data_IF_237403476686
#
_entry.id   IF_237403476686
#
_cell.length_a   1.000
_cell.length_b   1.000
_cell.length_c   1.000
_cell.angle_alpha   90.00
_cell.angle_beta   90.00
_cell.angle_gamma   90.00
#
_symmetry.space_group_name_H-M   'P 1'
#
loop_
_entity.id
_entity.type
_entity.pdbx_description
1 polymer ?
#
# COMPACT_ATOMS: atom_id res chain seq x y z
N UNK A 1 35.95 -31.24 -22.36
CA UNK A 1 35.14 -31.50 -23.30
C UNK A 1 35.56 -31.05 -24.34
N UNK A 2 35.86 -31.24 -25.11
CA UNK A 2 36.02 -30.71 -26.78
C UNK A 2 34.98 -30.07 -27.47
N UNK A 3 34.59 -29.20 -28.24
CA UNK A 3 33.21 -28.84 -29.09
C UNK A 3 33.59 -30.35 -29.86
N UNK A 4 34.23 -31.75 -30.27
CA UNK A 4 34.02 -32.18 -31.06
C UNK A 4 33.40 -33.53 -30.10
N UNK A 5 33.67 -33.04 -28.93
CA UNK A 5 32.93 -34.46 -28.10
C UNK A 5 31.37 -34.07 -27.81
N UNK A 6 30.86 -32.95 -27.23
CA UNK A 6 29.65 -32.17 -27.27
C UNK A 6 28.80 -32.89 -28.70
N UNK A 7 29.15 -32.63 -29.81
CA UNK A 7 28.70 -32.71 -31.09
C UNK A 7 28.32 -33.96 -31.25
N UNK A 8 29.37 -35.21 -31.00
CA UNK A 8 28.83 -36.72 -30.74
C UNK A 8 27.86 -37.21 -29.73
N UNK A 9 27.42 -36.02 -29.05
CA UNK A 9 26.60 -36.41 -27.56
C UNK A 9 25.54 -36.00 -27.77
N UNK A 10 25.01 -35.36 -29.02
CA UNK A 10 23.59 -35.02 -29.09
C UNK A 10 23.36 -35.04 -30.44
N UNK A 11 24.21 -35.62 -31.42
CA UNK A 11 24.03 -36.21 -32.94
C UNK A 11 24.67 -37.42 -33.17
N UNK A 12 23.08 -37.80 -33.67
CA UNK A 12 22.50 -39.25 -33.81
C UNK A 12 23.72 -39.93 -35.22
N UNK A 13 23.25 -41.16 -35.67
CA UNK A 13 24.33 -41.39 -36.91
C UNK A 13 23.90 -41.11 -38.18
N UNK A 14 22.82 -40.88 -37.93
CA UNK A 14 21.70 -39.80 -38.95
C UNK A 14 21.95 -38.29 -39.50
N UNK A 15 22.85 -37.47 -38.04
CA UNK A 15 22.82 -36.60 -38.04
C UNK A 15 21.73 -35.56 -37.62
N UNK A 16 20.65 -36.24 -36.94
CA UNK A 16 19.82 -35.63 -36.58
C UNK A 16 20.18 -35.23 -34.82
N UNK A 17 19.53 -34.10 -34.22
CA UNK A 17 20.01 -33.77 -32.97
C UNK A 17 18.80 -34.84 -31.73
N UNK A 18 19.57 -35.25 -31.29
CA UNK A 18 18.48 -36.40 -30.11
C UNK A 18 19.00 -35.72 -29.19
N UNK A 19 17.74 -35.23 -28.04
CA UNK A 19 18.14 -35.16 -26.71
C UNK A 19 17.19 -35.99 -25.92
N UNK A 20 17.36 -37.29 -24.88
CA UNK A 20 17.09 -38.16 -24.57
C UNK A 20 16.63 -38.97 -25.09
N UNK A 21 15.08 -39.51 -25.63
CA UNK A 21 14.55 -40.24 -25.77
C UNK A 21 13.81 -39.76 -26.93
N UNK A 22 13.92 -38.32 -27.57
CA UNK A 22 13.43 -37.67 -28.77
C UNK A 22 14.23 -36.68 -29.44
N UNK A 23 13.85 -36.94 -31.07
CA UNK A 23 14.58 -35.83 -31.77
C UNK A 23 13.66 -34.66 -32.16
N UNK A 24 14.56 -33.59 -32.44
CA UNK A 24 14.55 -32.03 -32.30
C UNK A 24 14.23 -31.67 -33.87
N UNK A 25 12.74 -32.07 -34.14
CA UNK A 25 12.35 -31.71 -35.53
C UNK A 25 12.24 -30.13 -35.90
N UNK A 26 12.69 -29.51 -37.25
CA UNK A 26 11.98 -27.90 -37.50
C UNK A 26 10.87 -28.15 -37.75
N UNK A 27 10.31 -26.93 -37.20
CA UNK A 27 9.10 -26.79 -37.76
C UNK A 27 9.16 -25.80 -38.56
N UNK A 28 8.14 -25.66 -39.61
CA UNK A 28 7.87 -24.75 -40.81
C UNK A 28 6.95 -23.66 -40.18
N UNK A 29 7.71 -22.02 -39.98
CA UNK A 29 6.82 -20.98 -39.80
C UNK A 29 6.10 -20.89 -40.95
N UNK A 30 5.20 -21.43 -40.81
CA UNK A 30 3.86 -21.13 -41.60
C UNK A 30 2.98 -20.07 -41.07
N UNK A 31 2.79 -19.01 -41.83
CA UNK A 31 2.23 -17.43 -41.43
C UNK A 31 1.15 -18.55 -40.58
N UNK A 32 0.98 -18.52 -39.35
CA UNK A 32 -0.43 -18.36 -38.64
C UNK A 32 -1.05 -17.09 -39.00
N UNK A 33 -1.97 -16.82 -40.25
CA UNK A 33 -2.43 -15.99 -40.47
C UNK A 33 -3.86 -16.74 -40.02
N UNK A 34 -4.83 -16.42 -38.79
CA UNK A 34 -5.81 -17.28 -38.70
C UNK A 34 -5.96 -17.74 -37.07
N UNK A 35 -5.56 -16.78 -35.97
CA UNK A 35 -5.62 -17.32 -34.74
C UNK A 35 -6.31 -15.84 -34.63
N UNK A 36 -7.02 -15.37 -34.99
CA UNK A 36 -8.40 -14.63 -34.04
C UNK A 36 -8.91 -15.16 -32.81
N UNK A 37 -8.64 -15.29 -31.79
CA UNK A 37 -8.69 -16.31 -30.65
C UNK A 37 -9.95 -15.60 -29.74
N UNK A 38 -11.62 -15.42 -30.38
CA UNK A 38 -12.30 -15.04 -29.81
C UNK A 38 -12.54 -14.38 -28.68
N UNK A 39 -11.40 -15.45 -27.51
CA UNK A 39 -11.24 -14.86 -26.10
C UNK A 39 -10.52 -13.82 -25.71
N UNK A 40 -9.53 -13.72 -26.91
CA UNK A 40 -8.92 -12.70 -26.58
C UNK A 40 -9.42 -11.47 -26.56
N UNK A 41 -10.06 -10.70 -27.98
CA UNK A 41 -11.03 -9.85 -27.96
C UNK A 41 -12.14 -9.53 -27.17
N UNK A 42 -12.47 -10.85 -26.02
CA UNK A 42 -13.82 -10.69 -25.64
C UNK A 42 -12.70 -10.10 -23.88
N UNK A 43 -11.70 -10.58 -23.97
CA UNK A 43 -10.71 -10.27 -22.80
C UNK A 43 -10.46 -8.60 -22.93
N UNK A 44 -10.44 -8.09 -24.27
CA UNK A 44 -9.55 -7.10 -24.14
C UNK A 44 -10.65 -5.83 -24.15
N UNK A 45 -12.04 -6.45 -24.55
CA UNK A 45 -13.21 -5.46 -24.29
C UNK A 45 -13.84 -5.31 -22.60
N UNK A 46 -13.30 -6.36 -21.91
CA UNK A 46 -14.00 -6.46 -20.75
C UNK A 46 -12.67 -5.33 -19.89
N UNK A 47 -11.42 -5.63 -20.40
CA UNK A 47 -10.34 -4.75 -20.14
C UNK A 47 -10.79 -3.12 -20.00
N UNK A 48 -11.57 -2.93 -21.79
CA UNK A 48 -11.42 -1.62 -21.47
C UNK A 48 -12.91 -1.00 -21.10
N UNK A 49 -14.08 -1.70 -20.33
CA UNK A 49 -14.79 -0.98 -20.04
C UNK A 49 -14.56 -0.94 -18.65
N UNK A 50 -13.98 -2.26 -17.81
CA UNK A 50 -13.49 -2.14 -16.41
C UNK A 50 -12.29 -0.48 -16.35
N UNK A 51 -11.65 0.20 -17.53
CA UNK A 51 -10.80 0.71 -16.93
C UNK A 51 -11.72 2.00 -17.38
N UNK A 52 -13.06 2.62 -17.78
CA UNK A 52 -13.27 3.55 -18.14
C UNK A 52 -14.50 3.69 -17.30
N UNK A 53 -14.92 2.76 -16.53
CA UNK A 53 -15.67 2.70 -15.28
C UNK A 53 -15.11 3.08 -14.05
N UNK A 54 -13.93 3.61 -14.17
CA UNK A 54 -13.04 3.75 -12.90
C UNK A 54 -12.53 5.38 -12.93
N UNK A 55 -12.34 5.95 -14.16
CA UNK A 55 -12.14 6.90 -14.71
C UNK A 55 -13.68 8.02 -15.00
N UNK A 56 -14.62 7.29 -14.98
CA UNK A 56 -16.13 8.44 -15.16
C UNK A 56 -16.20 8.80 -14.09
N UNK A 57 -16.11 8.17 -12.82
CA UNK A 57 -16.86 8.39 -11.49
C UNK A 57 -15.70 9.27 -10.75
N UNK A 58 -14.87 9.38 -10.72
CA UNK A 58 -13.65 10.29 -10.23
C UNK A 58 -14.07 11.62 -10.98
N UNK A 59 -14.05 11.97 -12.19
CA UNK A 59 -14.32 13.16 -13.13
C UNK A 59 -15.38 13.45 -12.79
N UNK A 60 -16.73 13.21 -12.69
CA UNK A 60 -18.20 13.42 -12.01
C UNK A 60 -17.57 13.80 -10.66
N UNK A 61 -17.10 13.38 -9.81
CA UNK A 61 -16.96 13.32 -8.58
C UNK A 61 -16.00 15.02 -8.38
N UNK A 62 -15.34 14.97 -9.37
CA UNK A 62 -14.53 16.53 -9.41
C UNK A 62 -15.15 17.59 -9.71
N UNK A 63 -16.18 17.28 -10.86
CA UNK A 63 -17.35 18.06 -11.53
C UNK A 63 -18.05 19.00 -10.43
N UNK A 64 -18.76 17.61 -9.27
CA UNK A 64 -20.02 18.28 -8.62
C UNK A 64 -19.24 18.97 -7.20
N UNK A 65 -17.58 18.22 -6.65
CA UNK A 65 -16.73 18.94 -5.88
C UNK A 65 -17.11 20.47 -6.93
N UNK A 66 -16.51 21.16 -7.45
CA UNK A 66 -16.43 22.07 -8.07
C UNK A 66 -17.37 23.51 -8.28
N UNK A 67 -18.81 22.49 -8.42
CA UNK A 67 -20.47 22.98 -8.33
C UNK A 67 -20.20 23.62 -6.68
N UNK A 68 -20.41 22.66 -5.95
CA UNK A 68 -20.44 22.72 -4.80
C UNK A 68 -19.25 23.42 -4.28
N UNK A 69 -18.11 23.99 -5.05
CA UNK A 69 -17.46 24.73 -4.15
C UNK A 69 -18.10 26.42 -4.55
N UNK A 70 -18.48 26.29 -5.94
CA UNK A 70 -19.07 27.79 -6.65
C UNK A 70 -19.81 28.26 -5.83
N UNK A 71 -21.18 27.20 -5.39
CA UNK A 71 -22.13 28.01 -4.55
C UNK A 71 -21.51 28.14 -2.80
N UNK A 72 -20.66 26.92 -2.55
CA UNK A 72 -19.82 27.96 -1.02
C UNK A 72 -19.37 29.67 -0.98
N UNK A 73 -18.77 29.63 -2.03
CA UNK A 73 -18.38 30.58 -2.71
C UNK A 73 -19.55 31.61 -2.56
N UNK A 74 -20.50 31.84 -2.89
CA UNK A 74 -21.72 32.48 -2.86
C UNK A 74 -22.44 32.96 -1.67
N UNK A 75 -22.44 32.20 -1.05
CA UNK A 75 -22.43 31.81 0.05
C UNK A 75 -21.86 32.43 1.38
N UNK A 76 -20.75 32.08 1.39
CA UNK A 76 -19.61 32.67 2.11
C UNK A 76 -19.64 34.42 2.32
N UNK A 77 -20.00 34.81 1.15
CA UNK A 77 -20.53 36.62 1.31
C UNK A 77 -21.28 36.53 2.44
N UNK A 78 -22.47 35.58 2.34
CA UNK A 78 -23.50 35.99 3.11
C UNK A 78 -23.56 35.23 4.65
N UNK A 79 -22.64 34.64 4.88
CA UNK A 79 -22.18 34.10 6.29
C UNK A 79 -21.68 35.05 7.55
N UNK A 80 -22.08 35.96 7.67
CA UNK A 80 -21.93 37.33 8.23
C UNK A 80 -20.79 36.88 9.33
N UNK A 81 -19.79 37.38 9.91
CA UNK A 81 -18.79 36.93 11.01
C UNK A 81 -19.26 37.05 12.35
N UNK A 82 -19.94 35.75 12.54
CA UNK A 82 -20.34 36.03 13.83
C UNK A 82 -18.66 35.01 14.38
N UNK A 83 -18.16 35.49 14.69
CA UNK A 83 -16.66 35.51 15.92
C UNK A 83 -17.42 34.44 17.44
N UNK A 84 -17.41 33.08 16.44
CA UNK A 84 -17.54 31.92 17.53
C UNK A 84 -16.23 31.84 18.42
N UNK A 85 -16.10 32.54 19.87
CA UNK A 85 -15.06 32.02 20.82
C UNK A 85 -15.98 30.81 20.72
N UNK A 86 -15.24 29.84 20.25
CA UNK A 86 -15.36 28.05 21.08
C UNK A 86 -14.69 27.95 22.45
N UNK A 87 -15.54 28.41 23.66
CA UNK A 87 -14.93 28.35 24.68
C UNK A 87 -14.34 26.93 24.99
N UNK A 88 -12.53 26.57 24.73
CA UNK A 88 -12.19 25.17 24.65
C UNK A 88 -12.85 24.41 26.25
N UNK A 89 -13.22 23.47 25.32
CA UNK A 89 -13.37 22.73 26.89
C UNK A 89 -12.66 21.92 27.64
N UNK A 90 -12.34 21.93 28.88
CA UNK A 90 -11.49 21.67 29.97
C UNK A 90 -10.51 20.03 29.40
N UNK A 91 -11.49 19.18 28.84
CA UNK A 91 -10.47 18.02 28.21
C UNK A 91 -9.58 18.49 27.03
N UNK A 92 -9.52 19.54 25.99
CA UNK A 92 -8.51 19.97 25.49
C UNK A 92 -7.42 20.65 25.89
N UNK A 93 -7.88 21.30 27.07
CA UNK A 93 -6.70 21.98 27.90
C UNK A 93 -6.14 21.25 28.82
N UNK A 94 -6.62 20.02 28.90
CA UNK A 94 -5.62 18.95 29.46
C UNK A 94 -5.02 18.22 28.64
N UNK A 95 -5.56 17.86 27.37
CA UNK A 95 -4.51 17.07 26.26
C UNK A 95 -3.40 17.72 26.04
N UNK A 96 -3.46 19.02 25.29
CA UNK A 96 -2.74 19.91 24.76
C UNK A 96 -1.37 20.48 26.06
N UNK A 97 -1.97 20.35 27.40
CA UNK A 97 -0.72 20.12 28.58
C UNK A 97 0.45 18.72 29.10
N UNK A 98 -0.49 17.60 28.98
CA UNK A 98 -0.16 16.61 29.07
C UNK A 98 1.08 16.23 27.57
N UNK A 99 0.78 16.39 26.07
CA UNK A 99 1.63 16.35 24.88
C UNK A 99 3.06 17.37 25.54
N UNK A 100 2.97 19.02 26.07
CA UNK A 100 4.07 19.42 26.26
C UNK A 100 5.29 18.90 27.81
N UNK A 101 4.69 17.85 28.60
CA UNK A 101 5.87 17.08 29.69
C UNK A 101 6.31 16.47 29.08
N UNK A 102 7.81 16.29 29.63
CA UNK A 102 8.69 15.58 29.18
C UNK A 102 7.77 13.74 29.86
N UNK A 103 8.30 12.63 28.73
CA UNK A 103 8.03 11.19 29.42
C UNK A 103 8.72 11.21 30.43
N UNK A 104 8.10 11.02 31.58
CA UNK A 104 8.75 10.02 32.41
C UNK A 104 9.25 8.99 32.27
N UNK A 105 8.74 7.95 31.41
CA UNK A 105 9.87 6.50 31.14
C UNK A 105 11.14 6.96 30.34
N UNK A 106 10.96 8.29 29.91
CA UNK A 106 12.48 8.41 28.52
C UNK A 106 13.14 9.05 29.69
N UNK A 107 13.01 10.22 30.62
CA UNK A 107 13.63 10.85 31.60
C UNK A 107 14.37 9.37 32.55
N UNK A 108 13.58 8.50 32.91
CA UNK A 108 14.07 7.52 34.19
C UNK A 108 15.45 6.58 32.75
N UNK A 109 15.01 6.45 31.80
CA UNK A 109 15.90 5.54 31.00
C UNK A 109 17.19 6.43 30.41
N UNK A 110 17.27 7.65 31.03
CA UNK A 110 18.02 8.65 30.30
C UNK A 110 18.30 8.91 28.65
N UNK A 111 17.24 8.73 28.33
CA UNK A 111 16.93 8.97 26.60
C UNK A 111 16.49 10.74 26.47
N UNK A 112 16.99 11.55 27.56
CA UNK A 112 16.26 12.96 27.18
C UNK A 112 15.13 13.14 27.19
N UNK A 113 14.87 14.39 27.27
CA UNK A 113 13.49 15.10 27.27
C UNK A 113 12.68 14.80 26.22
N UNK A 114 11.51 13.94 26.00
CA UNK A 114 11.03 13.88 25.01
C UNK A 114 9.54 13.86 25.04
N UNK A 115 9.06 14.54 24.42
CA UNK A 115 7.67 15.32 24.59
C UNK A 115 6.13 14.33 23.90
N UNK A 116 6.11 13.41 24.46
CA UNK A 116 4.61 12.57 24.20
C UNK A 116 4.06 11.89 25.20
N UNK A 117 2.72 11.42 24.56
CA UNK A 117 2.14 10.85 26.06
C UNK A 117 2.64 9.31 26.47
N UNK A 118 2.36 9.26 27.73
CA UNK A 118 2.77 8.03 28.41
C UNK A 118 2.98 7.07 27.22
N UNK A 119 1.35 6.96 27.18
CA UNK A 119 0.87 5.65 26.57
C UNK A 119 1.18 5.28 25.27
N UNK A 120 1.71 6.60 24.93
CA UNK A 120 2.40 6.07 22.81
C UNK A 120 3.92 6.42 23.78
N UNK A 121 4.67 6.21 24.47
CA UNK A 121 6.11 6.00 24.79
C UNK A 121 6.60 4.60 24.00
N UNK A 122 7.46 4.95 23.35
CA UNK A 122 8.39 3.99 22.59
C UNK A 122 9.17 2.77 23.75
N UNK A 123 9.56 3.41 24.78
CA UNK A 123 9.88 2.53 25.72
C UNK A 123 8.69 1.98 26.81
N UNK A 124 8.55 0.69 26.65
CA UNK A 124 7.75 0.33 27.75
C UNK A 124 8.29 -0.26 29.21
N UNK A 125 7.56 0.49 29.96
CA UNK A 125 8.46 -0.74 30.88
C UNK A 125 7.56 -1.40 31.50
N UNK A 126 7.86 -2.75 31.47
CA UNK A 126 7.22 -3.82 32.35
C UNK A 126 6.34 -3.26 33.74
N UNK A 127 5.51 -3.69 33.74
CA UNK A 127 4.54 -3.34 35.27
C UNK A 127 5.08 -4.08 35.88
N UNK A 128 5.55 -3.31 36.86
CA UNK A 128 6.34 -4.15 38.67
C UNK A 128 5.28 -4.72 38.67
N UNK A 129 5.39 -5.91 38.78
CA UNK A 129 4.68 -6.87 39.68
C UNK A 129 5.64 -6.43 41.12
N UNK A 130 4.84 -5.76 42.17
CA UNK A 130 5.14 -5.77 43.35
C UNK A 130 4.85 -7.13 44.23
N UNK A 131 6.08 -7.47 44.34
CA UNK A 131 5.85 -8.62 44.98
C UNK A 131 5.46 -7.90 46.86
N UNK A 132 4.18 -8.03 46.60
CA UNK A 132 3.66 -7.96 47.82
C UNK A 132 3.87 -9.29 48.78
N UNK A 133 4.78 -8.92 49.74
CA UNK A 133 5.03 -10.01 51.43
C UNK A 133 4.41 -10.11 51.81
N UNK A 134 3.49 -10.95 52.05
CA UNK A 134 2.39 -11.17 53.14
C UNK A 134 2.75 -11.19 54.27
N UNK A 135 2.05 -10.20 55.07
CA UNK A 135 2.09 -9.55 56.23
C UNK A 135 1.84 -11.26 56.81
N UNK A 136 2.63 -11.84 57.38
CA UNK A 136 2.65 -12.94 58.04
C UNK A 136 1.96 -12.18 60.13
N UNK A 137 1.05 -12.46 60.54
CA UNK A 137 0.75 -12.57 61.76
C UNK A 137 1.29 -12.97 62.96
#
# INVERSE_FOLDING_TARGET
>A
MGKDDLEKTYIDEAGNLEFEDRILQEMDNEKNDDIENPSLTRILEKLVEASQKKEGKKLKHIADKLELKKELKKHEGKIGKKNLKTKETKQEWRYKNEEKKPCKTCENLNKGARYHPEDKCWFKTKPNITKERPKTM
#
